data_IF_046345557633
#
_entry.id   IF_046345557633
#
_cell.length_a   1.000
_cell.length_b   1.000
_cell.length_c   1.000
_cell.angle_alpha   90.00
_cell.angle_beta   90.00
_cell.angle_gamma   90.00
#
_symmetry.space_group_name_H-M   'P 1'
#
loop_
_entity.id
_entity.type
_entity.pdbx_description
1 polymer ?
#
# COMPACT_ATOMS: atom_id res chain seq x y z
N UNK A 1 -8.29 4.37 -5.77
CA UNK A 1 -7.57 5.46 -6.39
C UNK A 1 -6.39 5.83 -5.37
N UNK A 2 -4.97 6.43 -5.69
CA UNK A 2 -4.52 6.93 -4.26
C UNK A 2 -3.82 6.20 -3.88
N UNK A 3 -3.06 4.86 -4.19
CA UNK A 3 -2.58 3.83 -3.55
C UNK A 3 -1.28 4.36 -4.06
N UNK A 4 -0.41 4.44 -3.50
CA UNK A 4 1.26 5.51 -4.06
C UNK A 4 1.96 4.19 -4.17
N UNK A 5 2.99 4.57 -5.54
CA UNK A 5 4.25 3.41 -5.61
C UNK A 5 4.07 2.70 -6.93
N UNK A 6 4.13 1.58 -6.93
CA UNK A 6 4.26 0.69 -8.85
C UNK A 6 3.14 -0.37 -8.87
N UNK A 7 2.46 -0.65 -10.19
CA UNK A 7 1.62 -2.36 -9.96
C UNK A 7 2.98 -3.46 -9.27
N UNK A 8 3.76 -3.53 -9.73
CA UNK A 8 4.58 -4.76 -9.15
C UNK A 8 4.70 -4.90 -7.96
N UNK A 9 5.05 -3.17 -7.25
CA UNK A 9 4.82 -3.29 -5.84
C UNK A 9 3.97 -3.16 -4.92
N UNK A 10 2.19 -3.15 -5.75
CA UNK A 10 1.26 -3.54 -5.22
C UNK A 10 0.86 -4.86 -5.21
N UNK A 11 1.22 -5.27 -6.61
CA UNK A 11 1.14 -7.08 -6.57
C UNK A 11 2.07 -7.68 -5.26
N UNK A 12 3.35 -7.53 -5.14
CA UNK A 12 4.14 -8.02 -4.46
C UNK A 12 3.53 -7.82 -3.01
N UNK A 13 2.45 -7.02 -2.66
CA UNK A 13 2.24 -6.67 -1.24
C UNK A 13 0.78 -7.31 -0.85
N UNK A 14 0.07 -7.80 -2.08
CA UNK A 14 -1.07 -7.61 -2.12
C UNK A 14 -1.63 -6.36 -1.70
N UNK A 15 -1.42 -5.28 -2.62
CA UNK A 15 -2.06 -3.70 -1.82
C UNK A 15 -4.00 -3.70 -2.18
N UNK A 16 -4.28 -3.25 -1.23
CA UNK A 16 -5.63 -3.21 -1.24
C UNK A 16 -6.28 -2.86 0.24
N UNK A 17 -7.82 -3.05 0.56
CA UNK A 17 -8.66 -2.30 1.25
C UNK A 17 -8.77 -3.87 2.49
N UNK A 18 -9.70 -3.18 3.30
CA UNK A 18 -9.69 -4.83 3.91
C UNK A 18 -11.20 -5.77 3.41
N UNK A 19 -11.42 -5.36 2.12
CA UNK A 19 -12.64 -5.92 1.37
C UNK A 19 -12.42 -6.07 -0.24
N UNK A 20 -11.30 -5.99 -0.32
CA UNK A 20 -10.27 -6.02 -2.13
C UNK A 20 -9.06 -6.01 -1.81
N UNK A 21 -8.05 -6.96 -2.66
CA UNK A 21 -6.84 -7.06 -2.66
C UNK A 21 -6.63 -6.90 -3.85
N UNK A 22 -5.28 -6.53 -4.94
CA UNK A 22 -5.36 -6.50 -5.83
C UNK A 22 -5.63 -7.87 -6.18
N UNK A 23 -4.84 -8.93 -5.67
CA UNK A 23 -5.23 -10.15 -5.96
C UNK A 23 -6.28 -10.73 -6.74
N UNK A 24 -7.59 -10.07 -6.26
CA UNK A 24 -8.86 -10.47 -6.57
C UNK A 24 -8.95 -10.08 -8.49
N UNK A 25 -7.88 -9.40 -8.91
CA UNK A 25 -8.01 -9.06 -10.33
C UNK A 25 -6.90 -9.62 -11.11
N UNK A 26 -5.78 -10.17 -10.43
CA UNK A 26 -4.63 -10.48 -11.06
C UNK A 26 -5.20 -11.84 -11.74
N UNK A 27 -4.98 -11.82 -13.50
CA UNK A 27 -5.01 -13.24 -13.95
C UNK A 27 -3.67 -13.68 -14.25
N UNK A 28 -2.31 -12.98 -14.31
CA UNK A 28 -0.94 -13.70 -14.01
C UNK A 28 -0.51 -12.62 -14.19
N UNK A 29 1.61 -13.41 -13.71
CA UNK A 29 1.80 -12.37 -13.10
C UNK A 29 3.29 -13.03 -14.15
N UNK A 30 4.17 -11.87 -14.53
CA UNK A 30 5.79 -12.31 -14.98
C UNK A 30 6.62 -12.16 -14.04
N UNK A 31 7.39 -12.68 -13.57
CA UNK A 31 8.75 -12.51 -12.77
C UNK A 31 10.32 -12.53 -13.62
N UNK A 32 11.12 -11.61 -13.08
CA UNK A 32 12.32 -11.95 -13.36
C UNK A 32 13.11 -12.44 -11.83
N UNK A 33 14.01 -13.04 -12.36
CA UNK A 33 14.94 -13.69 -11.10
C UNK A 33 16.17 -14.34 -11.58
N UNK A 34 17.12 -14.43 -10.94
CA UNK A 34 18.97 -14.55 -11.44
C UNK A 34 18.85 -16.23 -11.82
N UNK A 35 17.94 -16.54 -10.96
CA UNK A 35 17.50 -18.26 -10.86
C UNK A 35 17.09 -18.73 -11.71
N UNK A 36 15.84 -18.05 -12.15
CA UNK A 36 14.72 -19.40 -13.31
C UNK A 36 14.70 -18.13 -14.28
N UNK A 37 15.25 -17.00 -14.37
CA UNK A 37 14.56 -16.24 -15.47
C UNK A 37 13.51 -15.75 -15.60
N UNK A 38 12.90 -15.70 -16.65
CA UNK A 38 11.62 -15.05 -16.84
C UNK A 38 10.77 -16.40 -16.13
N UNK A 39 9.56 -16.09 -15.22
CA UNK A 39 8.89 -17.18 -14.80
C UNK A 39 7.11 -16.43 -15.52
N UNK A 40 6.71 -16.71 -15.77
CA UNK A 40 4.79 -16.51 -15.76
C UNK A 40 4.40 -17.55 -14.78
N UNK A 41 3.42 -16.86 -14.17
CA UNK A 41 2.30 -17.78 -13.16
C UNK A 41 1.75 -17.12 -13.07
N UNK A 42 0.28 -18.24 -13.11
CA UNK A 42 -1.25 -18.10 -13.09
C UNK A 42 -1.88 -17.24 -11.63
N UNK A 43 -2.64 -16.53 -11.26
CA UNK A 43 -2.84 -16.10 -10.36
C UNK A 43 -3.14 -17.34 -9.20
N UNK A 44 -3.83 -18.54 -9.49
CA UNK A 44 -4.00 -19.22 -8.64
C UNK A 44 -2.51 -20.32 -8.05
N UNK A 45 -1.53 -20.22 -8.90
CA UNK A 45 -0.28 -20.42 -8.50
C UNK A 45 0.51 -19.54 -7.34
N UNK A 46 -0.33 -18.76 -6.94
CA UNK A 46 0.40 -17.45 -6.02
C UNK A 46 -0.48 -17.55 -4.75
N UNK A 47 0.34 -17.68 -3.76
CA UNK A 47 -0.02 -17.53 -2.42
C UNK A 47 -0.58 -16.48 -1.95
N UNK A 48 -1.33 -15.50 -1.93
CA UNK A 48 -2.01 -14.46 -1.61
C UNK A 48 -2.46 -14.13 0.32
N UNK A 49 -1.70 -13.39 0.86
CA UNK A 49 -2.32 -13.00 1.99
C UNK A 49 -2.13 -11.65 2.43
N UNK A 50 -2.30 -11.00 3.64
CA UNK A 50 -2.86 -9.83 3.69
C UNK A 50 -1.44 -8.94 3.94
N UNK A 51 -1.43 -8.38 3.20
CA UNK A 51 -0.28 -7.27 2.53
C UNK A 51 1.14 -8.47 2.81
N UNK A 52 1.12 -9.67 2.30
CA UNK A 52 2.02 -10.34 1.43
C UNK A 52 1.50 -11.49 -0.12
N UNK A 53 2.90 -11.73 -0.51
CA UNK A 53 2.67 -12.87 -1.43
C UNK A 53 3.60 -13.84 -1.93
N UNK A 54 3.87 -14.94 -2.45
CA UNK A 54 4.66 -16.02 -2.50
C UNK A 54 5.71 -15.70 -3.39
N UNK A 55 6.07 -14.30 -3.70
CA UNK A 55 6.90 -14.42 -4.78
C UNK A 55 8.54 -14.02 -3.81
N UNK A 56 9.35 -14.87 -4.20
CA UNK A 56 10.66 -14.65 -3.38
C UNK A 56 11.57 -13.54 -3.49
N UNK A 57 12.25 -13.25 -2.21
CA UNK A 57 12.66 -12.07 -2.10
C UNK A 57 13.73 -11.24 -3.94
N UNK A 58 14.21 -12.24 -4.54
CA UNK A 58 14.99 -11.95 -5.25
C UNK A 58 14.13 -12.13 -6.91
N UNK A 59 13.03 -11.94 -6.68
CA UNK A 59 11.91 -11.96 -8.00
C UNK A 59 12.03 -10.86 -7.94
N UNK A 60 12.13 -9.75 -9.11
CA UNK A 60 11.12 -8.85 -9.67
C UNK A 60 10.27 -9.20 -11.00
N UNK A 61 8.89 -8.47 -10.36
CA UNK A 61 7.72 -8.42 -11.31
C UNK A 61 7.94 -7.55 -12.33
N UNK A 62 8.10 -8.10 -13.50
CA UNK A 62 7.92 -7.13 -14.80
C UNK A 62 7.03 -6.52 -15.74
N UNK A 63 5.89 -7.74 -15.46
CA UNK A 63 4.30 -7.59 -16.33
C UNK A 63 3.71 -8.17 -14.58
N UNK A 64 2.38 -7.96 -14.89
CA UNK A 64 1.26 -8.23 -14.06
C UNK A 64 -0.55 -8.11 -15.37
N UNK A 65 -1.21 -9.30 -15.92
CA UNK A 65 -2.08 -9.24 -16.54
C UNK A 65 -3.64 -8.80 -15.18
N UNK A 66 -4.30 -8.23 -15.66
CA UNK A 66 -5.74 -7.85 -14.75
C UNK A 66 -6.97 -8.13 -15.47
N UNK A 67 -7.70 -8.95 -14.81
CA UNK A 67 -9.26 -8.91 -15.35
C UNK A 67 -10.08 -7.70 -15.03
N UNK A 68 -10.43 -6.92 -16.29
CA UNK A 68 -10.81 -5.58 -15.92
C UNK A 68 -12.76 -6.18 -16.43
N UNK A 69 -13.50 -5.61 -16.29
CA UNK A 69 -14.78 -5.40 -16.30
C UNK A 69 -15.50 -3.92 -16.69
N UNK A 70 -16.13 -4.09 -17.87
CA UNK A 70 -16.75 -2.64 -18.43
C UNK A 70 -18.14 -2.39 -17.11
N UNK A 71 -17.81 -0.97 -16.89
CA UNK A 71 -18.79 -0.26 -15.70
C UNK A 71 -19.14 1.20 -16.05
N UNK A 72 -20.41 0.86 -15.81
CA UNK A 72 -20.84 2.92 -16.05
C UNK A 72 -19.19 3.65 -15.34
N UNK A 73 -19.19 4.74 -16.49
CA UNK A 73 -17.78 5.75 -15.72
C UNK A 73 -18.87 6.70 -14.56
N UNK A 74 -20.01 7.10 -14.60
CA UNK A 74 -20.26 7.78 -13.83
C UNK A 74 -20.49 7.56 -12.21
N UNK A 75 -20.69 5.83 -12.35
CA UNK A 75 -20.83 5.03 -10.84
C UNK A 75 -19.52 4.95 -10.68
N UNK A 76 -18.67 4.48 -11.70
CA UNK A 76 -17.81 4.70 -11.18
C UNK A 76 -16.37 6.12 -10.38
N UNK A 77 -16.40 7.18 -11.47
CA UNK A 77 -16.45 8.49 -10.23
C UNK A 77 -16.94 8.86 -9.20
N UNK A 78 -18.39 8.31 -8.88
CA UNK A 78 -18.74 8.47 -8.03
C UNK A 78 -18.45 8.27 -6.61
N UNK A 79 -17.68 6.65 -7.17
CA UNK A 79 -17.21 5.31 -6.45
C UNK A 79 -15.73 5.99 -5.18
N UNK A 80 -15.34 6.54 -6.61
CA UNK A 80 -14.04 7.40 -6.54
C UNK A 80 -13.92 8.24 -6.11
N UNK A 81 -14.60 8.84 -5.90
CA UNK A 81 -14.89 10.37 -5.09
C UNK A 81 -14.91 10.33 -3.81
N UNK A 82 -16.08 9.26 -3.57
CA UNK A 82 -16.04 8.90 -2.01
C UNK A 82 -15.18 8.28 -1.41
N UNK A 83 -14.36 7.39 -2.28
CA UNK A 83 -13.08 6.65 -1.99
C UNK A 83 -12.50 7.76 -0.79
N UNK A 84 -12.61 8.79 -2.09
CA UNK A 84 -11.08 10.13 -1.84
C UNK A 84 -11.64 11.15 -0.71
N UNK A 85 -12.62 10.97 -0.76
CA UNK A 85 -13.18 12.19 0.62
C UNK A 85 -13.21 11.63 2.07
N UNK A 86 -13.44 9.87 1.73
CA UNK A 86 -13.44 9.31 2.97
C UNK A 86 -11.39 9.27 3.68
N UNK A 87 -10.77 9.14 2.23
CA UNK A 87 -9.41 9.49 2.73
C UNK A 87 -8.78 10.60 3.25
N UNK A 88 -8.99 11.90 2.49
CA UNK A 88 -8.55 12.92 2.46
C UNK A 88 -9.44 13.29 4.45
N UNK A 89 -10.47 13.00 4.93
CA UNK A 89 -11.04 12.56 6.35
C UNK A 89 -9.95 11.57 7.70
N UNK A 90 -9.40 11.03 7.04
CA UNK A 90 -8.94 9.82 7.67
C UNK A 90 -7.25 9.94 7.83
N UNK A 91 -7.08 10.23 6.77
CA UNK A 91 -5.11 9.75 6.39
C UNK A 91 -4.83 11.55 6.26
N UNK A 92 -3.55 11.63 6.43
CA UNK A 92 -3.02 12.82 6.70
C UNK A 92 -2.48 13.22 5.07
N UNK A 93 -3.35 13.18 4.14
CA UNK A 93 -2.61 13.37 2.70
C UNK A 93 -2.22 14.98 2.56
N UNK A 94 -1.81 15.77 2.73
CA UNK A 94 -1.39 16.72 3.07
C UNK A 94 0.06 16.88 3.20
N UNK A 95 0.84 16.28 3.76
CA UNK A 95 2.34 15.92 4.39
C UNK A 95 2.44 14.29 3.78
N UNK A 96 3.81 14.78 3.10
CA UNK A 96 4.62 13.65 3.02
C UNK A 96 4.25 12.46 3.69
N UNK A 97 4.51 11.15 3.40
CA UNK A 97 4.30 9.92 4.00
C UNK A 97 4.09 8.76 3.23
N UNK A 98 5.03 7.72 3.63
CA UNK A 98 4.71 6.51 3.26
C UNK A 98 3.87 5.79 3.27
N UNK A 99 2.84 5.83 3.64
CA UNK A 99 1.26 5.34 4.25
C UNK A 99 1.32 4.46 5.56
N UNK A 100 0.52 3.60 5.58
CA UNK A 100 0.41 2.82 7.05
C UNK A 100 2.36 2.29 7.23
N UNK A 101 2.37 2.29 7.88
CA UNK A 101 3.94 1.93 8.53
C UNK A 101 4.04 0.51 8.96
N UNK A 102 3.16 0.28 10.14
CA UNK A 102 2.81 -1.11 10.28
C UNK A 102 1.34 -1.88 10.14
N UNK A 103 2.06 -3.34 9.53
CA UNK A 103 0.69 -4.10 8.99
C UNK A 103 -0.45 -4.03 10.44
N UNK A 104 -1.52 -4.51 10.42
CA UNK A 104 -2.45 -4.36 11.57
C UNK A 104 -2.25 -5.81 12.11
N UNK A 105 -2.45 -6.18 13.90
CA UNK A 105 -2.49 -7.40 14.08
C UNK A 105 -3.91 -7.74 14.13
N UNK A 106 -3.96 -9.48 13.85
CA UNK A 106 -5.07 -9.83 14.40
C UNK A 106 -6.41 -8.89 15.62
N UNK A 107 -7.46 -8.64 14.93
CA UNK A 107 -8.52 -8.36 15.97
C UNK A 107 -8.27 -6.83 15.94
N UNK A 108 -7.29 -6.06 15.75
CA UNK A 108 -6.91 -4.80 16.36
C UNK A 108 -6.28 -3.51 14.91
N UNK A 109 -6.36 -2.56 14.90
CA UNK A 109 -5.77 -1.94 14.17
C UNK A 109 -4.24 -1.04 15.10
N UNK A 110 -2.80 -1.51 13.98
CA UNK A 110 -1.91 -0.79 14.56
C UNK A 110 -1.73 0.73 14.84
N UNK A 111 -3.03 1.27 13.81
CA UNK A 111 -3.23 2.70 14.02
C UNK A 111 -3.52 3.07 15.87
N UNK A 112 -4.94 2.17 16.25
CA UNK A 112 -5.56 2.40 17.55
C UNK A 112 -4.27 1.75 18.49
N UNK A 113 -3.77 0.95 18.62
CA UNK A 113 -2.62 0.47 19.56
C UNK A 113 -1.37 1.43 19.51
N UNK A 114 -0.78 2.38 18.73
CA UNK A 114 -0.31 3.29 18.88
C UNK A 114 -1.01 4.58 19.41
N UNK A 115 -2.46 4.67 18.82
CA UNK A 115 -2.99 6.27 20.04
C UNK A 115 -3.09 5.65 21.41
N UNK A 116 -3.40 4.52 21.70
CA UNK A 116 -4.06 4.05 23.31
C UNK A 116 -2.45 3.82 23.78
N UNK A 117 -1.30 3.83 23.38
CA UNK A 117 0.12 4.30 24.11
C UNK A 117 0.26 5.77 24.11
N UNK A 118 -0.36 6.62 23.39
CA UNK A 118 -0.45 8.38 23.59
C UNK A 118 0.56 8.64 22.97
N UNK A 119 1.20 7.92 21.66
CA UNK A 119 1.99 8.43 20.76
C UNK A 119 1.58 9.16 19.75
N UNK A 120 0.74 9.71 19.18
CA UNK A 120 0.25 10.79 18.24
C UNK A 120 0.95 11.86 18.37
N UNK A 121 1.39 12.29 17.47
CA UNK A 121 2.19 13.75 17.54
C UNK A 121 3.79 13.80 18.00
N UNK A 122 3.99 12.49 18.18
CA UNK A 122 5.71 12.10 18.89
C UNK A 122 6.69 12.33 17.75
N UNK A 123 7.96 13.06 18.25
CA UNK A 123 8.42 13.54 17.02
C UNK A 123 9.82 13.16 17.13
N UNK A 124 10.18 12.66 16.26
CA UNK A 124 12.39 12.74 16.17
C UNK A 124 12.48 13.32 14.77
N UNK A 125 13.48 14.47 15.26
CA UNK A 125 13.25 15.38 13.80
C UNK A 125 12.55 16.01 12.86
N UNK A 126 12.71 15.46 12.18
CA UNK A 126 11.42 16.03 10.85
C UNK A 126 10.44 14.97 11.01
N UNK A 127 10.68 13.65 11.22
CA UNK A 127 9.98 12.44 11.26
C UNK A 127 8.83 12.82 12.63
N UNK A 128 7.46 12.73 12.69
CA UNK A 128 6.32 12.93 12.84
C UNK A 128 5.43 11.79 13.06
N UNK A 129 4.79 10.95 14.26
CA UNK A 129 3.91 10.14 14.40
C UNK A 129 2.41 11.15 13.78
N UNK A 130 1.35 10.79 13.10
CA UNK A 130 0.77 11.88 12.18
C UNK A 130 -0.67 11.95 13.38
N UNK A 131 -1.05 13.53 13.83
CA UNK A 131 -2.13 13.71 14.62
C UNK A 131 -3.71 12.89 13.55
N UNK A 132 -3.64 12.86 13.08
CA UNK A 132 -4.85 12.11 12.21
C UNK A 132 -4.94 10.78 11.87
N UNK A 133 -3.90 10.18 12.12
CA UNK A 133 -3.76 8.61 12.19
C UNK A 133 -2.81 8.04 12.44
N UNK A 134 -3.11 7.55 13.50
CA UNK A 134 -1.46 7.00 14.20
C UNK A 134 -0.62 6.28 13.55
N UNK A 135 -0.82 5.39 12.75
CA UNK A 135 -0.16 4.25 12.00
C UNK A 135 0.39 4.78 10.75
N UNK A 136 0.81 6.13 10.58
CA UNK A 136 1.13 6.83 9.57
C UNK A 136 2.35 8.00 10.03
N UNK A 137 3.73 8.15 9.74
CA UNK A 137 4.58 8.73 9.68
C UNK A 137 4.98 9.71 8.75
N UNK A 138 4.72 11.47 9.37
CA UNK A 138 4.95 12.43 8.37
C UNK A 138 6.04 12.94 8.42
N UNK A 139 6.65 13.47 7.12
CA UNK A 139 7.75 14.17 7.24
C UNK A 139 7.37 15.95 7.41
N UNK A 140 7.52 16.51 8.52
CA UNK A 140 7.78 18.11 8.86
C UNK A 140 8.69 18.40 8.82
N UNK A 141 9.61 18.45 8.50
CA UNK A 141 11.11 18.98 7.90
C UNK A 141 10.32 19.66 6.55
N UNK A 142 11.00 20.65 6.19
CA UNK A 142 11.37 21.10 4.86
C UNK A 142 12.47 20.42 4.18
N UNK A 143 11.88 19.69 2.67
CA UNK A 143 12.86 18.72 2.07
C UNK A 143 14.14 19.02 1.69
N UNK A 144 15.40 18.84 2.62
CA UNK A 144 16.63 18.48 1.84
C UNK A 144 16.70 17.27 1.23
N UNK A 145 17.55 17.37 0.01
CA UNK A 145 17.35 16.49 -0.61
C UNK A 145 18.89 15.46 -0.41
N UNK A 146 18.95 15.90 0.71
CA UNK A 146 20.47 14.62 1.19
C UNK A 146 20.28 14.15 1.97
N UNK A 147 19.14 13.43 2.87
CA UNK A 147 18.92 12.88 3.73
C UNK A 147 18.68 11.68 3.59
N UNK A 148 17.76 11.21 2.50
CA UNK A 148 16.76 10.04 2.50
C UNK A 148 17.75 8.77 2.29
N UNK A 149 19.09 8.54 2.38
CA UNK A 149 19.87 7.53 2.16
C UNK A 149 20.96 7.99 2.81
N UNK A 150 21.33 7.23 3.97
CA UNK A 150 22.63 6.68 4.68
C UNK A 150 21.81 5.46 5.69
#
# INVERSE_FOLDING_TARGET
>A
MGTPGTVGGAVRMNAGTREQGIADRVVSVTTLSPSSGLVRREAADIQWGYRSSSFAPDEVIVECELAVKPADPYLLRGKMEAAHARRKKTQPLTLPSCGSVFKNPEGSSAGQLIEQVGLKGERVGGAQISEVHANFIVNTATPRRATCWN
#
